data_IF_955973466441
#
_entry.id   IF_955973466441
#
_cell.length_a   1.000
_cell.length_b   1.000
_cell.length_c   1.000
_cell.angle_alpha   90.00
_cell.angle_beta   90.00
_cell.angle_gamma   90.00
#
_symmetry.space_group_name_H-M   'P 1'
#
loop_
_entity.id
_entity.type
_entity.pdbx_description
1 polymer ?
#
# COMPACT_ATOMS: atom_id res chain seq x y z
N UNK A 1 6.94 -30.77 17.18
CA UNK A 1 5.26 -30.46 17.77
C UNK A 1 4.93 -31.11 18.88
N UNK A 2 5.21 -32.27 19.08
CA UNK A 2 5.06 -32.89 20.39
C UNK A 2 5.88 -32.48 21.42
N UNK A 3 7.49 -31.75 21.50
CA UNK A 3 8.26 -30.92 22.58
C UNK A 3 7.87 -29.87 22.87
N UNK A 4 8.51 -29.44 24.31
CA UNK A 4 8.17 -28.19 24.90
C UNK A 4 8.73 -27.01 24.35
N UNK A 5 9.57 -27.14 23.16
CA UNK A 5 10.71 -26.28 22.59
C UNK A 5 9.99 -25.22 21.91
N UNK A 6 8.54 -25.05 21.70
CA UNK A 6 8.01 -23.73 21.41
C UNK A 6 7.45 -22.68 22.58
N UNK A 7 7.37 -23.96 23.72
CA UNK A 7 6.82 -23.03 25.01
C UNK A 7 8.25 -22.39 25.27
N UNK A 8 9.37 -23.26 25.39
CA UNK A 8 10.70 -22.29 25.76
C UNK A 8 11.15 -21.36 24.73
N UNK A 9 10.83 -21.31 23.21
CA UNK A 9 11.35 -20.22 22.29
C UNK A 9 10.56 -18.94 22.93
N UNK A 10 9.37 -19.26 23.53
CA UNK A 10 8.50 -18.00 23.00
C UNK A 10 7.95 -17.10 24.65
N UNK A 11 8.54 -18.23 25.71
CA UNK A 11 8.50 -17.78 27.28
C UNK A 11 10.10 -17.33 27.36
N UNK A 12 10.77 -18.02 27.04
CA UNK A 12 12.73 -18.06 28.00
C UNK A 12 13.06 -17.25 26.92
N UNK A 13 13.49 -17.36 25.86
CA UNK A 13 13.91 -16.36 24.97
C UNK A 13 13.67 -15.30 24.23
N UNK A 14 12.59 -15.10 23.78
CA UNK A 14 11.64 -14.26 22.57
C UNK A 14 11.53 -12.75 23.89
N UNK A 15 11.45 -13.10 24.90
CA UNK A 15 11.43 -12.05 25.69
C UNK A 15 13.03 -10.90 25.73
N UNK A 16 14.10 -11.78 25.74
CA UNK A 16 15.12 -11.52 26.44
C UNK A 16 15.88 -11.11 24.99
N UNK A 17 16.15 -9.59 24.91
CA UNK A 17 16.84 -8.96 24.24
C UNK A 17 18.05 -9.56 23.11
N UNK A 18 18.60 -10.07 24.16
CA UNK A 18 19.58 -10.77 23.56
C UNK A 18 19.43 -12.00 22.46
N UNK A 19 18.64 -12.29 22.56
CA UNK A 19 17.92 -13.91 22.24
C UNK A 19 16.45 -13.35 20.81
N UNK A 20 16.04 -12.47 21.39
CA UNK A 20 14.83 -12.22 20.65
C UNK A 20 14.93 -12.40 19.11
N UNK A 21 15.90 -11.56 18.82
CA UNK A 21 15.72 -12.09 17.06
C UNK A 21 16.26 -13.16 16.59
N UNK A 22 17.27 -14.09 17.19
CA UNK A 22 17.44 -15.43 16.96
C UNK A 22 16.07 -15.93 16.96
N UNK A 23 15.06 -16.04 18.05
CA UNK A 23 14.18 -16.40 18.70
C UNK A 23 13.17 -16.56 17.22
N UNK A 24 12.94 -15.26 17.53
CA UNK A 24 11.84 -14.71 16.13
C UNK A 24 11.80 -15.70 14.85
N UNK A 25 13.03 -15.51 14.34
CA UNK A 25 13.46 -16.36 12.84
C UNK A 25 13.24 -17.62 13.06
N UNK A 26 13.39 -18.29 14.39
CA UNK A 26 12.91 -20.37 14.38
C UNK A 26 11.76 -20.26 14.64
N UNK A 27 10.93 -19.04 15.54
CA UNK A 27 9.31 -18.80 15.25
C UNK A 27 8.73 -18.99 14.13
N UNK A 28 9.38 -18.45 12.82
CA UNK A 28 8.88 -18.21 11.48
C UNK A 28 8.99 -19.13 10.74
N UNK A 29 10.44 -19.75 10.89
CA UNK A 29 10.70 -20.97 10.28
C UNK A 29 9.34 -22.35 10.64
N UNK A 30 8.93 -22.41 12.27
CA UNK A 30 8.29 -23.34 12.71
C UNK A 30 6.71 -22.68 11.88
N UNK A 31 6.58 -21.28 11.85
CA UNK A 31 4.98 -21.10 11.19
C UNK A 31 5.26 -21.33 9.58
N UNK A 32 6.10 -21.46 9.31
CA UNK A 32 6.48 -22.17 7.50
C UNK A 32 6.03 -23.07 7.31
N UNK A 33 5.88 -24.12 8.49
CA UNK A 33 5.59 -25.53 7.89
C UNK A 33 3.86 -26.08 7.59
N UNK A 34 3.90 -25.99 6.71
CA UNK A 34 2.61 -27.00 5.99
C UNK A 34 1.99 -28.26 6.01
N UNK A 35 1.63 -28.25 7.27
CA UNK A 35 0.95 -29.62 7.93
C UNK A 35 -0.16 -29.58 8.77
N UNK A 36 -1.42 -30.13 8.19
CA UNK A 36 -2.56 -30.18 9.30
C UNK A 36 -2.88 -31.01 10.28
N UNK A 37 -1.89 -31.74 10.36
CA UNK A 37 -2.23 -32.23 11.65
C UNK A 37 -1.65 -31.82 12.94
N UNK A 38 -1.46 -30.49 12.72
CA UNK A 38 -0.90 -29.86 13.97
C UNK A 38 -1.73 -28.31 14.12
N UNK A 39 -2.95 -28.28 13.87
CA UNK A 39 -3.57 -26.83 13.61
C UNK A 39 -3.55 -26.29 15.18
N UNK A 40 -3.96 -27.05 15.94
CA UNK A 40 -3.81 -26.85 17.88
C UNK A 40 -2.70 -26.10 18.46
N UNK A 41 -1.47 -26.70 17.88
CA UNK A 41 0.06 -26.35 18.09
C UNK A 41 0.13 -25.05 16.54
N UNK A 42 -0.60 -24.70 16.42
CA UNK A 42 -0.23 -23.95 14.94
C UNK A 42 -1.39 -22.55 15.73
N UNK A 43 -2.14 -22.77 16.75
CA UNK A 43 -2.79 -21.88 16.82
C UNK A 43 -2.23 -21.39 18.50
N UNK A 44 -2.13 -22.31 18.85
CA UNK A 44 -1.56 -21.87 20.09
C UNK A 44 -0.37 -21.17 20.02
N UNK A 45 0.77 -21.50 19.03
CA UNK A 45 2.48 -20.54 18.70
C UNK A 45 1.98 -19.15 18.40
N UNK A 46 1.14 -19.07 17.44
CA UNK A 46 0.47 -17.55 16.97
C UNK A 46 0.07 -16.98 17.95
N UNK A 47 -1.07 -17.80 18.88
CA UNK A 47 -1.41 -16.66 20.41
C UNK A 47 -0.15 -16.35 21.67
N UNK A 48 0.08 -17.83 21.87
CA UNK A 48 1.35 -16.90 22.68
C UNK A 48 2.54 -16.30 22.20
N UNK A 49 2.81 -16.15 20.99
CA UNK A 49 3.55 -15.37 20.63
C UNK A 49 3.32 -13.92 20.27
N UNK A 50 2.12 -13.97 19.94
CA UNK A 50 1.34 -12.49 19.76
C UNK A 50 1.10 -11.64 21.17
N UNK A 51 1.02 -12.48 22.22
CA UNK A 51 1.06 -12.41 23.54
C UNK A 51 2.34 -11.61 24.22
N UNK A 52 3.53 -11.89 24.18
CA UNK A 52 4.66 -11.95 24.13
C UNK A 52 5.23 -10.80 23.62
N UNK A 53 4.42 -10.70 21.85
CA UNK A 53 4.62 -9.33 21.51
C UNK A 53 4.54 -8.11 21.38
N UNK A 54 2.88 -8.33 22.04
CA UNK A 54 2.03 -7.23 22.45
C UNK A 54 3.32 -6.29 23.90
N UNK A 55 3.46 -7.48 24.57
CA UNK A 55 4.08 -6.90 25.90
C UNK A 55 5.26 -6.52 25.46
N UNK A 56 6.02 -6.82 24.73
CA UNK A 56 7.49 -5.74 24.15
C UNK A 56 7.47 -4.87 23.18
N UNK A 57 6.21 -5.05 22.40
CA UNK A 57 6.07 -3.84 21.35
C UNK A 57 4.77 -3.36 21.94
N UNK A 58 4.18 -2.51 22.30
CA UNK A 58 2.39 -1.90 22.57
C UNK A 58 2.21 -1.56 21.31
N UNK A 59 0.67 -1.88 20.85
CA UNK A 59 -0.06 -1.82 19.42
C UNK A 59 0.47 0.06 19.31
N UNK A 60 -0.04 0.86 20.50
CA UNK A 60 0.25 2.47 20.32
C UNK A 60 1.41 2.89 20.25
N UNK A 61 2.76 2.11 19.71
CA UNK A 61 3.82 2.93 19.81
C UNK A 61 3.84 2.99 18.37
N UNK A 62 4.42 4.35 17.97
CA UNK A 62 4.70 4.56 16.58
C UNK A 62 6.01 3.82 16.08
N UNK A 63 6.16 2.68 15.30
CA UNK A 63 6.78 1.89 14.95
C UNK A 63 7.37 2.88 13.62
N UNK A 64 6.88 3.28 12.78
CA UNK A 64 7.79 4.91 12.27
C UNK A 64 8.84 5.44 13.06
N UNK A 65 8.77 5.68 13.33
CA UNK A 65 9.76 6.48 14.17
C UNK A 65 10.06 5.63 15.66
N UNK A 66 9.98 4.71 15.80
CA UNK A 66 10.55 3.85 16.60
C UNK A 66 12.02 3.05 16.04
N UNK A 67 11.48 3.05 14.82
CA UNK A 67 12.35 2.40 13.37
C UNK A 67 13.24 3.46 13.15
N UNK A 68 13.23 4.76 12.67
CA UNK A 68 14.08 5.69 12.26
C UNK A 68 14.89 5.87 13.78
N UNK A 69 14.97 6.00 14.58
CA UNK A 69 15.54 5.93 15.72
C UNK A 69 16.08 5.01 16.26
N UNK A 70 15.98 3.70 16.22
CA UNK A 70 16.50 2.37 16.47
C UNK A 70 17.41 1.95 16.15
N UNK A 71 18.06 1.14 16.53
CA UNK A 71 20.03 0.26 16.24
C UNK A 71 19.63 -0.67 15.40
N UNK A 72 20.62 -1.20 14.90
CA UNK A 72 20.43 -2.26 14.10
C UNK A 72 19.72 -3.83 15.11
N UNK A 73 19.69 -3.69 16.05
CA UNK A 73 18.60 -4.94 16.71
C UNK A 73 17.19 -4.80 16.34
N UNK A 74 16.76 -3.74 16.78
CA UNK A 74 15.44 -3.06 16.84
C UNK A 74 15.17 -3.19 15.63
N UNK A 75 15.76 -2.65 14.74
CA UNK A 75 15.57 -2.21 13.00
C UNK A 75 15.39 -4.00 12.61
N UNK A 76 16.28 -5.25 12.80
CA UNK A 76 16.10 -6.23 12.93
C UNK A 76 15.07 -6.81 12.95
N UNK A 77 14.68 -6.28 13.92
CA UNK A 77 13.62 -7.18 15.30
C UNK A 77 12.33 -6.69 14.22
N UNK A 78 11.92 -5.50 13.75
CA UNK A 78 10.86 -5.38 13.01
C UNK A 78 10.58 -5.59 11.79
N UNK A 79 11.62 -6.19 11.40
CA UNK A 79 11.95 -6.93 10.21
C UNK A 79 11.44 -8.34 10.04
N UNK A 80 12.09 -8.85 11.30
CA UNK A 80 12.11 -10.39 11.79
C UNK A 80 10.51 -10.58 12.14
N UNK A 81 10.05 -9.53 12.64
CA UNK A 81 8.36 -9.62 12.95
C UNK A 81 7.52 -9.03 11.74
N UNK A 82 7.74 -8.82 11.02
CA UNK A 82 7.01 -8.58 9.58
C UNK A 82 6.99 -10.27 8.66
N UNK A 83 8.22 -10.78 9.00
CA UNK A 83 8.53 -11.77 8.31
C UNK A 83 7.76 -12.91 8.78
N UNK A 84 7.54 -13.26 10.30
CA UNK A 84 6.65 -13.89 10.97
C UNK A 84 5.09 -13.66 10.72
N UNK A 85 5.03 -12.38 10.72
CA UNK A 85 3.31 -12.42 10.56
C UNK A 85 3.13 -12.60 8.87
N UNK A 86 3.56 -11.97 8.24
CA UNK A 86 3.10 -12.24 7.08
C UNK A 86 3.10 -14.12 6.80
N UNK A 87 4.56 -14.89 6.93
CA UNK A 87 4.88 -16.08 6.85
C UNK A 87 3.44 -16.46 7.28
N UNK A 88 3.08 -16.84 8.90
CA UNK A 88 1.80 -17.30 9.64
C UNK A 88 0.65 -17.47 9.26
N UNK A 89 0.30 -15.84 8.34
CA UNK A 89 -0.70 -15.54 8.17
C UNK A 89 -0.89 -15.74 6.48
N UNK A 90 0.09 -16.40 5.73
CA UNK A 90 -0.14 -16.59 4.13
C UNK A 90 -0.45 -18.10 4.51
N UNK A 91 0.40 -18.84 5.49
CA UNK A 91 0.07 -20.60 5.61
C UNK A 91 -0.75 -20.81 6.46
N UNK A 92 -1.14 -20.29 7.63
CA UNK A 92 -2.21 -20.53 8.36
C UNK A 92 -3.28 -19.53 8.08
N UNK A 93 -3.94 -19.05 7.52
CA UNK A 93 -4.74 -17.62 7.44
C UNK A 93 -6.19 -18.26 8.00
N UNK A 94 -6.45 -19.87 8.15
CA UNK A 94 -7.87 -19.71 8.18
C UNK A 94 -8.22 -20.14 9.85
N UNK A 95 -7.16 -20.79 10.10
CA UNK A 95 -6.40 -20.95 11.85
C UNK A 95 -6.49 -19.69 12.30
N UNK A 96 -5.76 -18.68 11.84
CA UNK A 96 -5.80 -17.05 12.87
C UNK A 96 -7.02 -16.71 12.48
N UNK A 97 -7.96 -16.56 11.40
CA UNK A 97 -9.22 -16.21 11.22
C UNK A 97 -10.29 -17.05 12.56
N UNK A 98 -9.74 -17.75 13.00
CA UNK A 98 -11.03 -18.82 14.57
C UNK A 98 -10.42 -18.19 16.05
N UNK A 99 -8.99 -17.33 15.98
CA UNK A 99 -8.33 -15.96 16.68
C UNK A 99 -8.73 -15.05 16.74
N UNK A 100 -9.85 -14.24 16.11
CA UNK A 100 -10.20 -13.15 16.01
C UNK A 100 -9.70 -11.61 16.39
N UNK A 101 -9.48 -11.28 18.10
CA UNK A 101 -8.75 -10.79 18.80
C UNK A 101 -7.56 -10.63 18.41
N UNK A 102 -6.51 -11.69 18.15
CA UNK A 102 -5.13 -12.20 17.90
C UNK A 102 -4.97 -11.72 16.37
N UNK A 103 -5.80 -11.97 15.97
CA UNK A 103 -5.42 -11.73 14.13
C UNK A 103 -6.02 -9.97 13.75
N UNK A 104 -6.97 -9.44 14.81
CA UNK A 104 -7.41 -7.90 14.61
C UNK A 104 -5.52 -7.38 15.15
N UNK A 105 -4.96 -8.01 16.11
CA UNK A 105 -3.44 -7.23 16.59
C UNK A 105 -2.36 -7.29 15.94
N UNK A 106 -2.43 -8.96 14.99
CA UNK A 106 -1.39 -9.15 14.20
C UNK A 106 -1.73 -8.07 12.84
N UNK A 107 -2.82 -8.12 12.21
CA UNK A 107 -3.17 -7.24 11.64
C UNK A 107 -2.57 -5.92 11.20
N UNK A 108 -3.20 -5.44 12.67
CA UNK A 108 -2.87 -3.98 13.11
C UNK A 108 -1.27 -3.84 12.88
N UNK A 109 -0.40 -4.34 13.77
CA UNK A 109 1.26 -4.59 13.65
C UNK A 109 1.53 -4.59 12.09
N UNK A 110 0.93 -4.62 11.05
CA UNK A 110 1.55 -5.52 9.71
C UNK A 110 1.10 -3.63 9.19
N UNK A 111 0.31 -3.13 9.81
CA UNK A 111 0.04 -1.74 9.26
C UNK A 111 0.92 -1.25 9.47
N UNK A 112 0.79 -0.92 11.10
CA UNK A 112 2.14 0.11 11.68
C UNK A 112 3.80 -0.33 11.02
N UNK A 113 3.71 -1.79 10.67
CA UNK A 113 5.22 -2.36 10.10
C UNK A 113 5.30 -1.46 8.51
N UNK A 114 4.44 -1.38 7.85
CA UNK A 114 3.86 -1.19 6.29
C UNK A 114 3.91 0.05 5.94
N UNK A 115 4.24 1.03 7.24
CA UNK A 115 4.06 2.78 7.26
C UNK A 115 5.66 3.12 7.55
N UNK A 116 6.28 2.02 7.92
CA UNK A 116 7.99 2.05 7.77
C UNK A 116 8.71 2.47 6.68
N UNK A 117 9.26 3.88 6.82
CA UNK A 117 10.41 4.24 5.41
C UNK A 117 11.38 3.15 5.12
N UNK A 118 11.35 2.06 5.27
CA UNK A 118 11.81 1.09 4.69
C UNK A 118 11.34 0.27 3.72
N UNK A 119 12.40 0.24 2.21
CA UNK A 119 11.76 -0.60 1.12
C UNK A 119 11.64 -1.50 1.60
N UNK A 120 12.66 -2.99 2.10
CA UNK A 120 13.08 -4.03 1.84
C UNK A 120 11.43 -4.81 3.00
N UNK A 121 11.38 -3.86 4.07
CA UNK A 121 10.38 -4.19 5.41
C UNK A 121 9.03 -3.72 4.33
N UNK A 122 8.72 -2.65 3.59
CA UNK A 122 7.50 -2.56 2.62
C UNK A 122 7.97 -3.91 1.85
N UNK A 123 8.31 -4.54 0.91
CA UNK A 123 8.21 -5.50 -0.02
C UNK A 123 7.26 -6.16 0.57
N UNK A 124 7.98 -7.13 1.72
CA UNK A 124 7.87 -8.01 2.73
C UNK A 124 5.98 -8.05 2.88
N UNK A 125 5.51 -6.83 3.79
CA UNK A 125 4.01 -6.49 3.92
C UNK A 125 3.36 -6.47 2.84
N UNK A 126 4.20 -5.74 1.67
CA UNK A 126 2.90 -5.63 0.43
C UNK A 126 3.12 -7.33 -0.36
N UNK A 127 3.51 -8.25 -0.37
CA UNK A 127 3.55 -9.44 -0.31
C UNK A 127 2.35 -9.91 0.15
N UNK A 128 2.50 -10.20 1.50
CA UNK A 128 1.32 -10.51 2.09
C UNK A 128 -0.11 -9.84 1.75
N UNK A 129 -0.04 -8.07 1.70
CA UNK A 129 -1.25 -7.51 1.39
C UNK A 129 -1.80 -7.87 -0.18
N UNK A 130 -0.84 -8.70 -1.08
CA UNK A 130 -1.01 -8.59 -2.01
C UNK A 130 -2.07 -9.78 -2.16
N UNK A 131 -1.07 -11.22 -1.80
CA UNK A 131 -2.14 -12.32 -1.60
C UNK A 131 -3.39 -12.26 -0.47
N UNK A 132 -3.36 -11.60 0.35
CA UNK A 132 -5.11 -11.58 1.31
C UNK A 132 -5.86 -10.73 0.08
N UNK A 133 -5.62 -9.69 -0.78
CA UNK A 133 -6.41 -8.36 -1.19
C UNK A 133 -6.79 -9.56 -2.97
N UNK A 134 -5.99 -10.43 -3.17
CA UNK A 134 -6.19 -11.06 -4.20
C UNK A 134 -7.33 -12.52 -4.02
N UNK A 135 -7.29 -13.15 -3.08
CA UNK A 135 -7.88 -14.04 -2.16
C UNK A 135 -9.08 -13.61 -1.91
N UNK A 136 -9.40 -11.91 -1.30
CA UNK A 136 -11.08 -11.77 -0.47
C UNK A 136 -11.39 -11.59 -2.40
N UNK A 137 -10.59 -10.66 -3.47
CA UNK A 137 -11.14 -10.50 -4.48
C UNK A 137 -11.36 -11.57 -5.30
N UNK A 138 -11.15 -12.96 -5.56
CA UNK A 138 -11.40 -14.11 -5.61
C UNK A 138 -12.77 -14.77 -5.27
N UNK A 139 -12.85 -14.57 -4.25
CA UNK A 139 -13.97 -14.66 -3.08
C UNK A 139 -14.92 -13.90 -3.51
N UNK A 140 -15.21 -12.76 -4.89
CA UNK A 140 -16.64 -12.71 -5.36
C UNK A 140 -16.92 -12.86 -6.05
N UNK A 141 -18.30 -14.11 -6.25
CA UNK A 141 -18.96 -14.34 -7.30
C UNK A 141 -19.63 -13.93 -7.87
N UNK A 142 -18.98 -13.49 -9.26
CA UNK A 142 -19.66 -12.93 -10.09
C UNK A 142 -20.90 -12.94 -10.51
N UNK A 143 -21.90 -12.74 -9.98
CA UNK A 143 -23.76 -12.94 -10.55
C UNK A 143 -24.17 -14.61 -9.98
N UNK A 144 -24.16 -14.36 -8.70
CA UNK A 144 -24.64 -16.28 -8.14
C UNK A 144 -25.58 -16.28 -6.92
N UNK A 145 -26.59 -15.70 -6.32
CA UNK A 145 -27.25 -15.51 -5.33
C UNK A 145 -27.45 -17.00 -4.51
N UNK A 146 -26.37 -17.54 -4.00
CA UNK A 146 -26.58 -18.66 -3.37
C UNK A 146 -26.14 -18.68 -1.61
N UNK A 147 -26.46 -19.23 -0.77
CA UNK A 147 -26.49 -19.25 0.69
C UNK A 147 -25.00 -19.11 1.26
N UNK A 148 -24.01 -19.62 0.41
CA UNK A 148 -22.23 -19.01 0.88
C UNK A 148 -22.09 -18.20 0.50
N UNK A 149 -23.01 -17.02 -0.04
CA UNK A 149 -22.77 -15.96 0.19
C UNK A 149 -22.84 -14.94 1.37
N UNK A 150 -23.80 -15.52 2.48
CA UNK A 150 -23.67 -14.60 3.66
C UNK A 150 -22.22 -15.27 4.18
N UNK A 151 -21.82 -16.38 4.31
CA UNK A 151 -20.34 -16.71 4.73
C UNK A 151 -19.21 -16.06 4.32
N UNK A 152 -19.25 -15.44 2.71
CA UNK A 152 -18.47 -15.33 1.92
C UNK A 152 -18.20 -13.51 2.32
N UNK A 153 -19.52 -12.91 2.43
CA UNK A 153 -19.77 -11.52 2.87
C UNK A 153 -18.98 -11.19 4.63
N UNK A 154 -18.99 -12.11 5.20
CA UNK A 154 -18.85 -11.96 6.43
C UNK A 154 -16.92 -12.19 6.67
N UNK A 155 -16.55 -12.62 6.01
CA UNK A 155 -14.71 -12.51 6.02
C UNK A 155 -14.22 -11.57 5.74
N UNK A 156 -14.69 -11.04 4.36
CA UNK A 156 -14.60 -9.59 4.22
C UNK A 156 -14.60 -8.14 5.47
N UNK A 157 -15.86 -8.65 6.41
CA UNK A 157 -16.17 -7.55 6.71
C UNK A 157 -15.29 -7.81 8.08
N UNK A 158 -14.33 -8.87 8.62
CA UNK A 158 -13.42 -8.93 9.54
C UNK A 158 -12.17 -8.08 8.85
N UNK A 159 -11.82 -7.78 7.49
CA UNK A 159 -10.73 -7.03 7.12
C UNK A 159 -10.97 -6.06 6.81
N UNK A 160 -12.41 -5.08 6.71
CA UNK A 160 -12.72 -3.86 6.29
C UNK A 160 -11.66 -2.70 7.00
N UNK A 161 -11.53 -3.04 8.05
CA UNK A 161 -11.32 -2.02 8.84
C UNK A 161 -9.54 -1.74 8.92
N UNK A 162 -8.90 -2.94 8.27
CA UNK A 162 -7.43 -2.93 7.81
C UNK A 162 -6.90 -2.42 6.22
N UNK A 163 -8.12 -2.91 5.33
CA UNK A 163 -8.11 -2.31 4.00
C UNK A 163 -8.45 -1.43 4.26
N UNK A 164 -8.99 -0.26 4.49
CA UNK A 164 -8.74 1.07 5.10
C UNK A 164 -7.37 1.46 4.78
N UNK A 165 -6.49 1.45 5.85
CA UNK A 165 -6.12 1.24 6.65
C UNK A 165 -4.58 1.50 5.22
N UNK A 166 -4.59 -0.07 4.77
CA UNK A 166 -3.84 -0.37 3.85
C UNK A 166 -3.73 0.48 2.40
N UNK A 167 -5.11 0.38 2.15
CA UNK A 167 -5.41 1.47 0.99
C UNK A 167 -4.62 2.67 1.14
N UNK A 168 -4.95 3.60 2.20
CA UNK A 168 -4.25 4.96 2.77
C UNK A 168 -2.94 4.97 2.65
N UNK A 169 -2.22 3.70 2.97
CA UNK A 169 -0.52 3.37 2.92
C UNK A 169 -0.22 3.37 1.23
N UNK A 170 -0.96 2.60 0.80
CA UNK A 170 -0.76 2.19 -0.84
C UNK A 170 -0.84 3.78 -1.71
N UNK A 171 -2.03 3.84 -1.45
CA UNK A 171 -2.06 5.60 -2.03
C UNK A 171 -0.76 6.71 -1.53
N UNK A 172 -0.55 6.82 -0.13
CA UNK A 172 0.38 7.31 0.30
C UNK A 172 1.54 7.26 -0.19
N UNK A 173 2.26 6.12 -0.23
CA UNK A 173 3.78 5.38 -0.99
C UNK A 173 4.02 4.80 -2.31
N UNK A 174 3.19 5.39 -3.12
CA UNK A 174 2.70 4.41 -4.64
C UNK A 174 4.34 5.44 -5.30
N UNK A 175 4.82 4.25 -5.76
CA UNK A 175 6.01 4.16 -6.24
C UNK A 175 5.92 4.56 -7.71
N UNK A 176 7.38 5.20 -8.04
CA UNK A 176 7.38 5.78 -9.47
C UNK A 176 7.00 4.87 -10.45
N UNK A 177 6.03 5.48 -11.06
CA UNK A 177 6.17 4.60 -12.34
C UNK A 177 6.67 5.01 -13.69
N UNK A 178 7.22 3.84 -14.57
CA UNK A 178 8.04 3.97 -15.87
C UNK A 178 7.15 5.05 -16.58
N UNK A 179 6.44 5.79 -16.82
CA UNK A 179 5.71 6.75 -17.88
C UNK A 179 6.29 7.91 -17.18
N UNK A 180 6.81 8.01 -15.86
CA UNK A 180 6.61 9.43 -15.67
C UNK A 180 8.67 9.85 -15.60
N UNK A 181 9.05 10.95 -16.37
CA UNK A 181 10.13 10.94 -16.21
C UNK A 181 10.79 12.67 -15.60
N UNK A 182 10.24 13.38 -14.87
CA UNK A 182 10.36 14.47 -14.21
C UNK A 182 10.38 13.65 -12.83
N UNK A 183 11.29 14.19 -11.78
CA UNK A 183 11.14 13.68 -10.26
C UNK A 183 11.92 14.89 -10.12
N UNK A 184 12.18 14.91 -8.46
CA UNK A 184 13.14 15.64 -7.39
C UNK A 184 14.33 14.55 -7.22
N UNK A 185 15.72 15.16 -7.41
CA UNK A 185 16.76 14.51 -7.24
C UNK A 185 16.80 14.65 -5.69
N UNK A 186 17.98 14.30 -4.96
CA UNK A 186 18.86 14.12 -3.66
C UNK A 186 19.05 16.17 -3.51
N UNK A 187 18.86 16.71 -4.08
CA UNK A 187 19.29 18.05 -4.04
C UNK A 187 18.06 18.91 -4.26
N UNK A 188 16.78 18.41 -4.42
CA UNK A 188 15.67 18.99 -4.20
C UNK A 188 15.66 19.88 -5.79
N UNK A 189 16.48 19.47 -6.34
CA UNK A 189 15.87 19.76 -7.92
C UNK A 189 15.24 19.11 -8.85
N UNK A 190 14.34 19.90 -9.72
CA UNK A 190 13.68 19.07 -10.36
C UNK A 190 14.46 18.67 -11.98
N UNK A 191 14.46 17.35 -12.28
CA UNK A 191 15.57 16.63 -13.17
C UNK A 191 14.46 16.14 -13.84
N UNK A 192 15.45 15.64 -14.87
CA UNK A 192 14.83 14.55 -16.40
C UNK A 192 15.88 13.08 -15.68
N UNK A 193 14.93 12.30 -15.43
CA UNK A 193 15.63 10.59 -15.32
C UNK A 193 15.34 9.68 -16.43
N UNK A 194 16.39 9.29 -16.86
CA UNK A 194 16.14 8.15 -18.05
C UNK A 194 16.47 7.06 -17.77
N UNK A 195 17.09 6.69 -16.04
CA UNK A 195 17.56 5.13 -15.78
C UNK A 195 16.24 4.69 -15.42
N UNK A 196 16.35 3.29 -15.66
CA UNK A 196 15.05 2.10 -15.15
C UNK A 196 15.55 1.78 -14.08
N UNK A 197 15.23 1.69 -13.27
CA UNK A 197 15.49 0.96 -12.19
C UNK A 197 14.33 -0.52 -11.77
N UNK A 198 14.60 -1.37 -12.44
CA UNK A 198 14.31 -2.80 -12.86
C UNK A 198 13.31 -3.26 -10.96
N UNK A 199 13.62 -2.73 -9.74
CA UNK A 199 13.29 -3.20 -8.66
C UNK A 199 11.97 -2.35 -8.27
N UNK A 200 12.81 -0.69 -8.68
CA UNK A 200 11.65 -0.07 -8.47
C UNK A 200 10.35 -0.13 -9.21
N UNK A 201 10.68 -0.46 -10.32
CA UNK A 201 9.56 -1.14 -11.77
C UNK A 201 8.81 -2.09 -11.08
N UNK A 202 9.41 -3.07 -10.42
CA UNK A 202 8.53 -4.41 -10.04
C UNK A 202 8.17 -3.87 -8.47
N UNK A 203 7.92 -3.02 -7.91
CA UNK A 203 7.71 -2.64 -6.80
C UNK A 203 6.21 -1.63 -6.91
N UNK A 204 6.52 -0.86 -8.25
CA UNK A 204 5.21 -0.44 -8.25
C UNK A 204 4.31 -1.21 -9.40
N UNK A 205 4.60 -2.22 -10.22
CA UNK A 205 3.50 -3.28 -10.56
C UNK A 205 2.71 -4.34 -9.51
N UNK A 206 3.73 -4.35 -8.43
CA UNK A 206 3.01 -4.41 -7.50
C UNK A 206 2.16 -4.23 -6.60
N UNK A 207 2.23 -2.92 -6.24
CA UNK A 207 1.50 -1.84 -5.40
C UNK A 207 0.36 -1.62 -6.44
N UNK A 208 0.24 -1.40 -7.80
CA UNK A 208 -0.81 -1.10 -8.69
C UNK A 208 -1.55 -2.46 -8.72
N UNK A 209 -0.87 -3.97 -8.44
CA UNK A 209 -1.87 -4.85 -8.61
C UNK A 209 -2.62 -4.93 -7.22
N UNK A 210 -1.74 -4.20 -6.08
CA UNK A 210 -2.44 -4.54 -4.53
C UNK A 210 -3.94 -3.32 -5.19
N UNK A 211 -3.63 -2.10 -5.01
CA UNK A 211 -4.41 -1.15 -5.46
C UNK A 211 -5.92 -1.27 -6.09
N UNK A 212 -5.59 -2.00 -7.34
CA UNK A 212 -6.58 -2.18 -8.14
C UNK A 212 -7.29 -3.54 -7.24
N UNK A 213 -6.80 -4.33 -6.63
CA UNK A 213 -7.56 -5.63 -5.81
C UNK A 213 -8.85 -4.35 -4.32
N UNK A 214 -7.77 -3.73 -4.07
CA UNK A 214 -8.51 -3.22 -2.92
C UNK A 214 -9.48 -1.96 -3.97
N UNK A 215 -9.49 -1.46 -4.78
CA UNK A 215 -10.18 -0.62 -5.22
C UNK A 215 -11.81 -1.51 -6.02
N UNK A 216 -11.16 -2.74 -6.12
CA UNK A 216 -12.41 -3.75 -6.50
C UNK A 216 -13.31 -3.99 -5.44
N UNK A 217 -12.36 -4.48 -4.11
CA UNK A 217 -13.16 -4.86 -2.93
C UNK A 217 -14.12 -3.64 -2.31
N UNK A 218 -13.72 -2.35 -2.94
CA UNK A 218 -14.42 -0.61 -2.02
C UNK A 218 -14.12 0.02 -2.98
N UNK A 219 -14.58 0.65 -4.10
CA UNK A 219 -14.29 1.87 -5.04
C UNK A 219 -14.32 3.02 -4.21
N UNK A 220 -15.76 2.88 -3.66
CA UNK A 220 -15.86 4.27 -2.58
C UNK A 220 -14.71 4.46 -1.94
N UNK A 221 -14.10 3.66 -0.91
CA UNK A 221 -13.50 4.47 -0.17
C UNK A 221 -12.13 4.52 -0.68
N UNK A 222 -12.10 3.94 -1.87
CA UNK A 222 -10.32 4.41 -2.47
C UNK A 222 -10.60 5.59 -3.31
N UNK A 223 -12.06 6.12 -3.89
CA UNK A 223 -12.44 7.47 -4.32
C UNK A 223 -12.74 8.60 -3.52
N UNK A 224 -13.26 7.81 -2.04
CA UNK A 224 -13.15 9.06 -0.91
C UNK A 224 -11.87 9.29 -0.60
N UNK A 225 -10.87 8.67 -0.26
CA UNK A 225 -9.39 8.62 0.16
C UNK A 225 -8.86 9.52 -0.46
N UNK A 226 -8.57 9.33 -2.28
CA UNK A 226 -7.68 9.94 -2.97
C UNK A 226 -8.14 11.53 -3.01
N UNK A 227 -9.65 11.44 -3.24
CA UNK A 227 -10.18 12.57 -2.95
C UNK A 227 -9.78 13.98 -1.83
N UNK A 228 -9.87 12.83 -0.93
CA UNK A 228 -9.47 13.49 0.79
C UNK A 228 -8.12 14.11 0.17
N UNK A 229 -7.18 13.40 0.23
CA UNK A 229 -5.64 13.28 -0.05
C UNK A 229 -5.50 14.46 -1.68
N UNK A 230 -6.51 14.70 -2.41
CA UNK A 230 -6.19 15.93 -3.44
C UNK A 230 -6.69 17.28 -2.97
N UNK A 231 -7.61 17.12 -2.15
CA UNK A 231 -8.36 18.55 -1.43
C UNK A 231 -7.72 18.96 -0.44
N UNK A 232 -6.51 18.18 0.60
CA UNK A 232 -4.91 18.39 1.29
C UNK A 232 -3.99 19.06 0.28
N UNK A 233 -4.00 18.73 -0.84
CA UNK A 233 -2.90 19.37 -1.98
C UNK A 233 -3.39 20.85 -2.21
N UNK A 234 -4.67 20.52 -2.63
CA UNK A 234 -5.67 21.69 -2.77
C UNK A 234 -5.79 23.13 -1.73
N UNK A 235 -6.20 23.00 -0.71
CA UNK A 235 -5.85 23.61 0.04
C UNK A 235 -4.74 24.28 0.87
N UNK A 236 -4.15 23.16 0.02
CA UNK A 236 -2.47 23.53 1.08
C UNK A 236 -2.16 23.03 2.32
N UNK A 237 -2.78 22.25 2.70
CA UNK A 237 -2.28 21.49 4.47
C UNK A 237 -1.15 20.39 4.18
N UNK A 238 -1.42 19.98 2.72
CA UNK A 238 -0.29 18.26 2.50
C UNK A 238 0.64 18.80 1.46
N UNK A 239 0.68 19.89 0.94
CA UNK A 239 1.25 20.64 -0.07
C UNK A 239 2.93 19.76 -0.32
N UNK A 240 2.83 19.01 -0.77
CA UNK A 240 4.53 18.62 -1.33
C UNK A 240 4.76 18.11 -2.79
N UNK A 241 5.81 18.00 -3.65
CA UNK A 241 5.98 17.54 -4.29
C UNK A 241 5.43 15.89 -4.55
N UNK A 242 6.87 15.36 -3.52
CA UNK A 242 6.30 13.76 -3.16
C UNK A 242 4.86 13.56 -2.84
N UNK A 243 4.13 14.73 -1.78
CA UNK A 243 2.68 14.18 -1.83
C UNK A 243 1.94 13.91 -2.64
N UNK A 244 2.02 15.05 -3.80
CA UNK A 244 1.12 15.30 -5.03
C UNK A 244 1.62 13.84 -5.90
N UNK A 245 2.98 13.68 -5.90
CA UNK A 245 3.53 12.71 -7.12
C UNK A 245 3.04 11.45 -6.73
N UNK A 246 2.91 10.70 -5.34
CA UNK A 246 2.39 9.61 -5.05
C UNK A 246 1.29 9.63 -4.90
N UNK A 247 0.17 10.57 -5.09
CA UNK A 247 -0.99 10.64 -5.03
C UNK A 247 -1.54 10.60 -6.55
N UNK A 248 -1.30 10.78 -7.28
CA UNK A 248 -1.58 11.13 -8.93
C UNK A 248 -0.75 9.80 -9.35
N UNK A 249 0.40 9.08 -8.73
CA UNK A 249 0.75 7.96 -9.10
C UNK A 249 0.02 6.84 -8.72
N UNK A 250 -0.66 6.99 -7.71
CA UNK A 250 -1.99 6.00 -7.26
C UNK A 250 -2.95 5.77 -8.20
N UNK A 251 -3.30 7.31 -8.25
CA UNK A 251 -4.83 7.74 -9.33
C UNK A 251 -4.30 6.94 -11.04
N UNK A 252 -3.19 7.39 -11.31
CA UNK A 252 -3.28 6.59 -12.64
C UNK A 252 -3.01 5.37 -12.85
N UNK A 253 -3.04 4.60 -11.76
CA UNK A 253 -2.32 3.09 -11.49
C UNK A 253 -3.83 2.06 -11.45
N UNK A 254 -5.14 3.11 -10.98
CA UNK A 254 -5.85 2.19 -10.92
C UNK A 254 -7.05 2.15 -12.31
N UNK A 255 -6.60 2.55 -13.35
CA UNK A 255 -7.17 2.77 -14.39
C UNK A 255 -8.00 1.43 -14.85
N UNK A 256 -9.03 1.49 -14.81
CA UNK A 256 -9.81 0.71 -14.99
C UNK A 256 -10.54 -0.22 -13.87
N UNK A 257 -10.40 0.21 -12.78
CA UNK A 257 -11.04 -0.37 -11.94
C UNK A 257 -12.13 -0.34 -11.14
N UNK A 258 -12.66 0.82 -11.89
CA UNK A 258 -14.23 1.33 -11.77
C UNK A 258 -14.98 1.40 -12.76
N UNK A 259 -16.04 1.32 -13.10
CA UNK A 259 -17.12 1.25 -13.78
C UNK A 259 -17.12 2.72 -14.74
N UNK A 260 -17.67 2.35 -15.82
CA UNK A 260 -17.12 4.09 -16.45
C UNK A 260 -18.14 5.30 -16.18
N UNK A 261 -19.15 5.03 -15.54
CA UNK A 261 -19.80 6.38 -14.59
C UNK A 261 -19.16 6.56 -13.82
N UNK A 262 -18.42 5.54 -12.66
CA UNK A 262 -18.03 6.25 -11.29
C UNK A 262 -16.37 6.76 -12.12
N UNK A 263 -15.34 5.87 -12.91
CA UNK A 263 -14.45 6.46 -13.49
C UNK A 263 -14.77 8.16 -14.22
N UNK A 264 -15.50 8.48 -14.67
CA UNK A 264 -16.35 9.81 -15.37
C UNK A 264 -15.91 10.78 -14.16
N UNK A 265 -17.19 10.39 -13.41
CA UNK A 265 -17.28 11.37 -12.52
C UNK A 265 -16.49 11.71 -11.69
N UNK A 266 -15.17 10.90 -11.02
CA UNK A 266 -14.18 11.14 -10.45
C UNK A 266 -13.16 11.72 -11.02
N UNK A 267 -12.57 11.20 -12.70
CA UNK A 267 -11.80 12.17 -13.29
C UNK A 267 -12.10 13.67 -13.20
N UNK A 268 -13.15 13.58 -13.44
CA UNK A 268 -13.82 15.06 -13.80
C UNK A 268 -13.25 15.92 -12.54
N UNK A 269 -13.53 15.60 -11.55
CA UNK A 269 -13.35 15.89 -10.21
C UNK A 269 -11.32 16.24 -9.95
N UNK A 270 -11.12 14.95 -10.16
CA UNK A 270 -9.66 14.96 -10.18
C UNK A 270 -8.55 15.84 -11.09
N UNK A 271 -8.81 15.70 -12.63
CA UNK A 271 -8.14 16.76 -13.39
C UNK A 271 -8.67 18.58 -13.52
N UNK A 272 -9.83 18.41 -12.78
CA UNK A 272 -10.49 19.93 -12.63
C UNK A 272 -9.37 20.47 -11.39
N UNK A 273 -9.39 19.66 -10.28
CA UNK A 273 -8.46 20.16 -9.09
C UNK A 273 -7.13 20.41 -9.24
N UNK A 274 -6.97 19.24 -10.42
CA UNK A 274 -5.14 19.64 -10.57
C UNK A 274 -4.72 20.40 -11.34
N UNK A 275 -5.56 21.06 -12.66
CA UNK A 275 -5.58 21.72 -13.44
C UNK A 275 -5.56 23.36 -12.40
N UNK A 276 -6.62 23.19 -11.85
CA UNK A 276 -6.91 24.57 -10.86
C UNK A 276 -5.85 25.16 -10.03
N UNK A 277 -4.98 23.51 -9.40
CA UNK A 277 -3.71 23.72 -8.58
C UNK A 277 -2.83 24.57 -9.43
N UNK A 278 -2.12 23.84 -10.43
CA UNK A 278 -1.52 24.51 -11.59
C UNK A 278 -1.89 26.11 -11.71
N UNK A 279 -2.80 26.27 -12.04
CA UNK A 279 -2.88 28.07 -11.88
C UNK A 279 -2.92 28.51 -10.61
N UNK A 280 -2.85 27.72 -9.35
CA UNK A 280 -2.82 28.45 -8.43
C UNK A 280 -1.07 28.63 -7.78
N UNK A 281 -0.75 27.60 -8.04
CA UNK A 281 1.36 27.24 -8.16
C UNK A 281 1.86 28.34 -8.69
N UNK A 282 2.55 28.90 -7.91
CA UNK A 282 3.85 29.80 -8.53
C UNK A 282 5.04 28.96 -8.69
N UNK A 283 6.09 29.55 -9.88
CA UNK A 283 7.69 28.61 -9.95
C UNK A 283 7.43 27.67 -11.31
N UNK A 284 8.45 27.49 -11.90
CA UNK A 284 8.81 26.86 -12.90
C UNK A 284 8.33 25.25 -12.28
N UNK A 285 9.39 24.89 -11.37
CA UNK A 285 9.35 23.38 -11.05
C UNK A 285 8.31 23.10 -10.25
N UNK A 286 6.97 23.90 -9.47
CA UNK A 286 5.73 23.52 -9.11
C UNK A 286 5.08 23.30 -10.56
N UNK A 287 5.32 23.85 -11.87
CA UNK A 287 4.84 23.99 -12.58
C UNK A 287 4.72 22.64 -13.16
N UNK A 288 5.96 22.39 -13.35
CA UNK A 288 6.57 21.13 -14.27
C UNK A 288 6.24 19.89 -13.14
N UNK A 289 6.64 19.76 -11.59
CA UNK A 289 5.48 18.73 -11.37
C UNK A 289 3.95 18.40 -11.39
N UNK A 290 3.45 20.00 -11.44
CA UNK A 290 1.10 19.58 -11.56
C UNK A 290 1.63 19.20 -12.90
N UNK A 291 2.09 19.31 -13.58
CA UNK A 291 2.08 19.38 -15.54
C UNK A 291 2.41 17.69 -15.49
N UNK A 292 3.18 17.49 -15.01
CA UNK A 292 4.00 15.58 -14.86
C UNK A 292 2.90 15.06 -14.52
N UNK A 293 2.31 15.75 -13.61
CA UNK A 293 1.34 14.69 -12.63
C UNK A 293 -0.20 14.59 -13.55
N UNK A 294 -0.29 16.08 -14.13
CA UNK A 294 -1.95 15.85 -14.74
C UNK A 294 -1.51 14.80 -16.18
N UNK A 295 -0.05 14.96 -17.15
CA UNK A 295 -0.05 14.45 -18.00
C UNK A 295 -0.13 12.41 -17.89
N UNK A 296 0.41 12.04 -17.08
CA UNK A 296 0.75 10.89 -16.29
C UNK A 296 -0.80 10.30 -15.95
N UNK A 297 -1.53 11.00 -15.55
CA UNK A 297 -2.65 10.91 -15.10
C UNK A 297 -4.16 10.43 -16.30
N UNK A 298 -4.10 11.84 -17.33
CA UNK A 298 -4.57 11.75 -18.48
C UNK A 298 -4.14 10.86 -19.14
N UNK A 299 -2.80 10.50 -19.30
CA UNK A 299 -2.27 9.41 -20.07
C UNK A 299 -2.98 7.73 -19.76
N UNK A 300 -2.99 7.58 -18.68
CA UNK A 300 -3.44 6.30 -17.88
C UNK A 300 -5.05 6.17 -18.70
N UNK A 301 -5.62 7.07 -18.86
CA UNK A 301 -7.51 6.83 -18.88
C UNK A 301 -7.58 7.05 -20.68
N UNK A 302 -7.55 6.22 -21.26
CA UNK A 302 -7.66 6.64 -22.64
C UNK A 302 -8.95 6.29 -22.56
N UNK A 303 -10.04 5.21 -22.14
CA UNK A 303 -11.32 5.49 -22.05
C UNK A 303 -11.99 6.36 -22.13
N UNK A 304 -11.71 7.27 -20.83
CA UNK A 304 -12.35 8.62 -20.77
C UNK A 304 -12.15 9.51 -21.83
N UNK A 305 -11.01 9.95 -22.30
CA UNK A 305 -10.45 11.08 -23.36
C UNK A 305 -11.23 10.54 -24.86
N UNK A 306 -11.29 8.97 -24.81
CA UNK A 306 -12.11 8.93 -25.93
C UNK A 306 -13.91 9.26 -26.13
N UNK A 307 -14.33 9.19 -25.29
CA UNK A 307 -15.72 9.37 -24.88
C UNK A 307 -16.02 11.12 -24.80
N UNK A 308 -14.62 11.70 -24.18
CA UNK A 308 -14.89 12.90 -23.83
C UNK A 308 -13.94 14.28 -25.04
N UNK A 309 -14.66 14.23 -26.11
CA UNK A 309 -13.65 15.40 -27.36
C UNK A 309 -13.16 16.61 -26.92
N UNK A 310 -14.00 17.54 -25.82
CA UNK A 310 -13.95 18.74 -26.07
C UNK A 310 -12.72 18.72 -24.54
N UNK A 311 -12.67 17.46 -23.45
CA UNK A 311 -11.51 17.35 -22.52
C UNK A 311 -10.42 17.34 -22.87
N UNK A 312 -10.28 15.76 -24.84
CA UNK A 312 -9.34 15.73 -25.28
C UNK A 312 -8.64 16.87 -25.86
N UNK A 313 -9.06 17.52 -26.69
CA UNK A 313 -9.06 19.04 -26.86
C UNK A 313 -8.06 19.48 -25.90
N UNK A 314 -8.31 20.23 -25.06
CA UNK A 314 -7.64 21.15 -23.43
C UNK A 314 -6.86 20.35 -23.29
N UNK A 315 -6.68 19.62 -22.89
CA UNK A 315 -5.35 18.09 -22.45
C UNK A 315 -4.24 18.02 -23.69
N UNK A 316 -5.09 18.35 -25.21
CA UNK A 316 -3.79 18.40 -25.93
C UNK A 316 -3.11 19.60 -26.24
N UNK A 317 -4.20 20.61 -25.82
CA UNK A 317 -3.76 22.40 -25.97
C UNK A 317 -3.03 22.63 -25.02
N UNK A 318 -2.99 21.79 -23.87
CA UNK A 318 -2.03 22.25 -22.44
C UNK A 318 -0.99 21.22 -22.87
N UNK A 319 -0.91 20.22 -23.46
CA UNK A 319 0.44 19.61 -23.97
C UNK A 319 1.23 20.13 -24.90
N UNK A 320 0.46 20.90 -25.82
CA UNK A 320 1.31 21.78 -26.29
C UNK A 320 2.00 22.92 -25.57
N UNK A 321 1.03 23.56 -24.73
CA UNK A 321 1.88 24.43 -23.87
C UNK A 321 2.84 24.32 -22.96
N UNK A 322 3.06 22.93 -22.57
CA UNK A 322 3.75 22.26 -22.33
C UNK A 322 5.02 21.95 -22.50
N UNK A 323 4.67 21.78 -24.24
CA UNK A 323 6.19 21.56 -24.66
C UNK A 323 6.65 22.93 -25.16
N UNK A 324 6.33 24.05 -25.58
CA UNK A 324 6.79 25.41 -24.90
C UNK A 324 7.48 25.72 -24.01
N UNK A 325 7.26 24.72 -22.66
CA UNK A 325 7.85 25.60 -21.36
C UNK A 325 9.81 24.84 -21.69
N UNK A 326 10.56 25.46 -21.32
CA UNK A 326 12.55 25.33 -21.59
C UNK A 326 12.55 24.51 -20.29
N UNK A 327 11.53 23.74 -18.79
CA UNK A 327 11.47 23.27 -18.11
C UNK A 327 12.43 21.95 -18.84
N UNK A 328 13.70 21.13 -18.15
CA UNK A 328 14.34 19.68 -18.81
C UNK A 328 13.47 18.62 -18.30
N UNK A 329 12.99 17.72 -19.38
CA UNK A 329 11.80 16.69 -18.87
C UNK A 329 10.65 17.24 -19.31
N UNK A 330 9.93 18.09 -19.19
CA UNK A 330 8.71 18.71 -19.77
C UNK A 330 8.45 17.98 -20.86
N UNK A 331 8.77 18.42 -21.89
CA UNK A 331 8.77 18.65 -23.30
C UNK A 331 8.75 17.09 -23.92
N UNK A 332 9.25 16.25 -23.21
CA UNK A 332 9.64 14.74 -23.26
C UNK A 332 8.20 14.09 -22.98
#
# INVERSE_FOLDING_TARGET
FETKLMNMLIFNFLPVPMFRNVTLKCLTEIAGVNVNNYNDAFVTLFTQTMTQLEAMLPLNTDIRSAYACGQDQEQNFIQNLALFLCTFLKEHSSLAETSMPVLRNALHYLVLISAVDEVEIFKICLEYWNSLCSELYREVPYGCNSPAYFQTSNRRLLYNDVLNQVRYIMISRMAKPEEVLVVENDNGEVVREFMKDTDSINLYKNMRENLVYLTHLDYADTERIMTEKLQNQVNGSEWSWKNLNTLCWAIGSISGAMHEEDEKRFLVTVIKDLLGLCEQKRGKDNKAIIASNIMYVVGQYPRFLRAHWKFLKTVVNKLFEFMHETHDGVQD
#
